data_IF_839630980324
#
_entry.id   IF_839630980324
#
_cell.length_a   1.000
_cell.length_b   1.000
_cell.length_c   1.000
_cell.angle_alpha   90.00
_cell.angle_beta   90.00
_cell.angle_gamma   90.00
#
_symmetry.space_group_name_H-M   'P 1'
#
loop_
_entity.id
_entity.type
_entity.pdbx_description
1 polymer ?
#
# COMPACT_ATOMS: atom_id res chain seq x y z
N UNK A 1 67.51 17.83 52.06
CA UNK A 1 66.93 18.64 50.93
C UNK A 1 66.80 17.58 50.01
N UNK A 2 65.38 17.53 50.20
CA UNK A 2 64.89 18.49 49.31
C UNK A 2 63.88 17.98 47.97
N UNK A 3 63.19 17.17 47.84
CA UNK A 3 61.70 17.81 47.50
C UNK A 3 61.81 17.58 46.22
N UNK A 4 60.42 17.25 45.24
CA UNK A 4 59.29 16.53 45.67
C UNK A 4 58.53 15.17 44.98
N UNK A 5 57.94 14.88 45.06
CA UNK A 5 56.51 14.93 44.47
C UNK A 5 56.06 14.59 43.16
N UNK A 6 55.30 13.52 42.39
CA UNK A 6 54.59 12.78 43.08
C UNK A 6 53.81 11.49 41.67
N UNK A 7 53.50 10.59 42.30
CA UNK A 7 52.03 9.74 42.81
C UNK A 7 52.33 8.65 43.18
N UNK A 8 51.82 7.82 44.03
CA UNK A 8 51.11 6.65 43.86
C UNK A 8 49.91 6.92 44.16
N UNK A 9 48.33 6.16 43.60
CA UNK A 9 48.81 4.52 43.51
C UNK A 9 47.04 4.50 43.15
N UNK A 10 46.59 2.80 42.74
CA UNK A 10 45.22 2.28 41.66
C UNK A 10 44.68 2.83 42.51
N UNK A 11 43.16 2.91 41.64
CA UNK A 11 41.15 2.92 42.74
C UNK A 11 40.70 2.23 41.57
N UNK A 12 40.34 1.18 41.71
CA UNK A 12 39.15 0.15 40.34
C UNK A 12 37.72 1.22 41.13
N UNK A 13 36.87 2.03 40.15
CA UNK A 13 35.28 2.06 40.39
C UNK A 13 34.52 1.62 39.05
N UNK A 14 33.52 1.21 39.70
CA UNK A 14 32.50 1.08 38.73
C UNK A 14 31.58 1.28 38.62
N UNK A 15 31.21 2.22 37.76
CA UNK A 15 30.01 3.10 37.16
C UNK A 15 29.62 3.81 35.78
N UNK A 16 28.92 2.78 35.62
CA UNK A 16 27.69 3.67 34.91
C UNK A 16 27.75 4.47 33.55
N UNK A 17 28.13 4.56 32.25
CA UNK A 17 26.92 5.36 31.57
C UNK A 17 26.56 4.43 30.30
N UNK A 18 25.49 3.82 29.99
CA UNK A 18 24.93 2.89 29.08
C UNK A 18 24.04 3.79 28.34
N UNK A 19 24.05 4.59 27.07
CA UNK A 19 23.49 5.36 26.30
C UNK A 19 24.31 5.39 24.58
N UNK A 20 24.60 4.78 23.30
CA UNK A 20 23.40 3.99 23.28
C UNK A 20 24.20 3.06 22.22
N UNK A 21 24.20 1.52 21.94
CA UNK A 21 25.04 1.01 21.11
C UNK A 21 24.67 1.20 19.95
N UNK A 22 25.41 1.65 18.91
CA UNK A 22 25.18 2.39 17.79
C UNK A 22 25.70 0.99 16.70
N UNK A 23 24.82 0.22 16.68
CA UNK A 23 25.26 -1.06 15.80
C UNK A 23 24.58 -0.51 14.28
N UNK A 24 25.65 -0.13 13.52
CA UNK A 24 25.55 0.63 12.36
C UNK A 24 25.81 -0.54 11.23
N UNK A 25 24.11 -0.92 10.99
CA UNK A 25 23.64 -1.74 10.39
C UNK A 25 24.32 -2.14 8.75
N UNK A 26 24.61 -2.90 8.42
CA UNK A 26 25.21 -3.09 7.37
C UNK A 26 24.38 -2.34 6.12
N UNK A 27 24.47 -2.48 5.13
CA UNK A 27 24.15 -1.40 3.60
C UNK A 27 23.02 -2.94 3.12
N UNK A 28 22.92 -3.97 3.63
CA UNK A 28 22.63 -5.08 3.18
C UNK A 28 21.60 -5.08 3.77
N UNK A 29 21.49 -5.03 5.02
CA UNK A 29 20.31 -5.12 5.90
C UNK A 29 19.57 -3.89 6.42
N UNK A 30 20.28 -2.79 6.27
CA UNK A 30 19.92 -1.35 5.40
C UNK A 30 18.80 -1.99 4.38
N UNK A 31 18.99 -2.14 3.57
CA UNK A 31 17.64 -1.94 2.29
C UNK A 31 16.85 -3.24 2.25
N UNK A 32 17.33 -4.29 3.24
CA UNK A 32 16.38 -5.49 3.48
C UNK A 32 14.74 -4.62 4.67
N UNK A 33 15.86 -4.28 5.26
CA UNK A 33 14.29 -3.68 6.13
C UNK A 33 13.82 -2.25 5.05
N UNK A 34 14.08 -1.57 4.34
CA UNK A 34 13.66 -0.34 3.79
C UNK A 34 13.07 -1.38 2.98
N UNK A 35 13.20 -2.43 2.15
CA UNK A 35 12.54 -3.04 1.57
C UNK A 35 11.18 -3.91 2.07
N UNK A 36 11.06 -4.80 3.12
CA UNK A 36 10.19 -5.17 4.12
C UNK A 36 9.12 -4.27 4.32
N UNK A 37 9.32 -3.15 5.18
CA UNK A 37 8.63 -2.13 5.45
C UNK A 37 7.96 -1.22 4.54
N UNK A 38 8.43 -1.07 2.86
CA UNK A 38 7.84 -1.05 2.01
C UNK A 38 6.84 -1.51 1.65
N UNK A 39 7.19 -3.04 1.64
CA UNK A 39 6.06 -4.21 1.49
C UNK A 39 5.23 -4.07 1.86
N UNK A 40 5.67 -3.91 3.78
CA UNK A 40 4.50 -3.80 4.73
C UNK A 40 3.48 -2.94 4.58
N UNK A 41 3.69 -2.04 4.20
CA UNK A 41 3.06 -0.11 4.11
C UNK A 41 2.12 -0.92 2.64
N UNK A 42 2.32 -1.18 1.74
CA UNK A 42 1.58 -1.29 0.47
C UNK A 42 0.55 -2.72 1.14
N UNK A 43 0.99 -3.79 1.44
CA UNK A 43 0.26 -4.87 1.90
C UNK A 43 -0.76 -4.75 2.48
N UNK A 44 -0.93 -3.59 3.56
CA UNK A 44 -1.48 -2.88 4.64
C UNK A 44 -2.24 -2.30 4.22
N UNK A 45 -2.04 -1.20 3.26
CA UNK A 45 -2.92 -0.59 2.58
C UNK A 45 -4.00 -0.95 1.97
N UNK A 46 -3.56 -2.29 1.15
CA UNK A 46 -4.05 -3.02 0.03
C UNK A 46 -5.07 -4.00 0.63
N UNK A 47 -4.61 -4.30 2.06
CA UNK A 47 -5.58 -5.27 2.75
C UNK A 47 -6.66 -4.64 3.54
N UNK A 48 -6.62 -3.31 3.46
CA UNK A 48 -7.51 -2.08 3.79
C UNK A 48 -8.47 -2.07 3.10
N UNK A 49 -7.80 -1.52 1.91
CA UNK A 49 -9.18 -1.97 0.67
C UNK A 49 -9.77 -3.03 0.01
N UNK A 50 -9.23 -4.14 0.24
CA UNK A 50 -9.65 -5.35 0.43
C UNK A 50 -11.23 -5.54 1.04
N UNK A 51 -10.81 -4.47 2.06
CA UNK A 51 -11.31 -4.68 3.52
C UNK A 51 -11.08 -6.33 4.38
N UNK A 52 -10.18 -6.73 4.33
CA UNK A 52 -9.47 -7.87 5.14
C UNK A 52 -8.87 -7.34 6.62
N UNK A 53 -8.37 -6.10 7.11
CA UNK A 53 -8.26 -5.55 7.84
C UNK A 53 -9.10 -4.27 8.02
N UNK A 54 -9.28 -3.74 9.28
CA UNK A 54 -10.04 -2.32 10.04
C UNK A 54 -8.63 -1.45 9.93
N UNK A 55 -9.12 -0.17 9.67
CA UNK A 55 -8.22 0.98 9.92
C UNK A 55 -8.07 1.10 11.11
N UNK A 56 -9.19 0.29 12.08
CA UNK A 56 -8.30 0.25 13.76
C UNK A 56 -7.52 -0.77 13.99
N UNK A 57 -6.94 -1.56 13.17
CA UNK A 57 -5.32 -2.43 13.23
C UNK A 57 -4.58 -1.88 13.12
N UNK A 58 -4.74 -0.65 12.46
CA UNK A 58 -3.26 -0.07 12.40
C UNK A 58 -2.16 0.35 13.16
N UNK A 59 -2.60 0.69 14.96
CA UNK A 59 -1.90 0.68 15.93
C UNK A 59 -1.08 -0.72 16.12
N UNK A 60 -1.73 -1.84 15.95
CA UNK A 60 -0.99 -3.28 16.14
C UNK A 60 -0.40 -3.64 15.05
N UNK A 61 -0.47 -2.91 13.83
CA UNK A 61 0.80 -3.65 12.80
C UNK A 61 1.76 -3.04 12.53
N UNK A 62 1.57 -1.46 12.94
CA UNK A 62 3.05 -0.39 13.10
C UNK A 62 3.58 -0.61 14.23
N UNK A 63 4.73 -0.72 14.37
CA UNK A 63 5.33 -1.21 15.72
C UNK A 63 6.13 0.21 16.82
N UNK A 64 6.05 1.14 15.91
CA UNK A 64 6.60 2.28 16.17
C UNK A 64 5.57 3.43 15.93
N UNK A 65 5.63 4.42 16.70
CA UNK A 65 5.25 5.73 15.64
C UNK A 65 5.66 6.27 14.54
N UNK A 66 6.58 6.23 14.64
CA UNK A 66 7.43 6.37 13.27
C UNK A 66 6.76 5.37 12.39
N UNK A 67 6.69 4.25 12.18
CA UNK A 67 6.01 3.36 11.08
C UNK A 67 4.48 4.06 10.91
N UNK A 68 4.04 4.58 12.20
CA UNK A 68 2.70 4.72 11.75
C UNK A 68 2.54 6.06 11.06
N UNK A 69 3.37 6.85 11.46
CA UNK A 69 3.32 8.23 10.73
C UNK A 69 3.61 8.38 8.79
N UNK A 70 5.21 7.18 9.10
CA UNK A 70 5.19 7.15 7.68
C UNK A 70 4.15 6.71 6.84
N UNK A 71 3.10 5.50 7.28
CA UNK A 71 2.21 5.37 6.96
C UNK A 71 1.33 5.79 6.42
N UNK A 72 0.70 6.88 7.18
CA UNK A 72 -0.03 8.11 7.19
C UNK A 72 0.21 8.90 5.80
N UNK A 73 1.89 9.00 6.13
CA UNK A 73 2.02 10.13 4.94
C UNK A 73 1.92 8.79 3.72
N UNK A 74 2.15 7.86 3.36
CA UNK A 74 1.71 6.74 2.23
C UNK A 74 1.21 6.85 1.68
N UNK A 75 -0.25 6.72 2.96
CA UNK A 75 -1.84 6.74 2.70
C UNK A 75 -2.08 7.58 1.70
N UNK A 76 -1.80 9.15 2.32
CA UNK A 76 -1.97 10.34 1.69
C UNK A 76 -1.08 10.84 0.25
N UNK A 77 0.04 9.83 -0.43
CA UNK A 77 0.76 9.76 -1.38
C UNK A 77 -0.13 9.37 -2.47
N UNK A 78 -0.63 8.35 -2.30
CA UNK A 78 -1.81 7.42 -3.25
C UNK A 78 -3.16 8.01 -3.93
N UNK A 79 -2.85 7.71 -5.19
CA UNK A 79 -4.22 7.99 -5.77
C UNK A 79 -5.58 7.73 -5.40
N UNK A 80 -6.08 8.29 -5.14
CA UNK A 80 -7.74 8.78 -4.80
C UNK A 80 -8.57 7.83 -6.32
N UNK A 81 -9.26 6.55 -5.88
CA UNK A 81 -10.20 5.75 -6.99
C UNK A 81 -9.14 6.10 -8.34
N UNK A 82 -8.46 5.20 -8.60
CA UNK A 82 -7.60 5.23 -9.42
C UNK A 82 -7.94 4.28 -10.88
N UNK A 83 -9.55 3.54 -10.62
CA UNK A 83 -10.10 2.79 -11.49
C UNK A 83 -11.32 2.71 -11.56
N UNK A 84 -11.73 3.87 -12.45
CA UNK A 84 -13.59 4.56 -12.46
C UNK A 84 -13.88 3.27 -13.13
N UNK A 85 -15.19 2.26 -12.75
CA UNK A 85 -15.93 1.75 -13.22
C UNK A 85 -16.69 2.24 -14.70
N UNK A 86 -15.81 1.48 -15.75
CA UNK A 86 -16.12 1.66 -17.12
C UNK A 86 -17.31 1.10 -18.08
N UNK A 87 -17.18 -0.17 -16.92
CA UNK A 87 -17.93 -1.51 -17.77
C UNK A 87 -18.75 -1.88 -16.67
N UNK A 88 -20.15 -2.77 -16.54
CA UNK A 88 -20.63 -3.45 -15.95
C UNK A 88 -20.61 -4.17 -15.35
N UNK A 89 -20.50 -4.54 -13.73
CA UNK A 89 -19.68 -5.13 -13.32
C UNK A 89 -20.17 -6.40 -12.95
N UNK A 90 -21.43 -6.54 -12.74
CA UNK A 90 -22.75 -7.63 -13.55
C UNK A 90 -22.64 -8.18 -14.68
N UNK A 91 -23.02 -9.54 -14.83
CA UNK A 91 -23.13 -10.03 -15.99
C UNK A 91 -24.84 -9.66 -16.38
N UNK A 92 -25.38 -9.22 -17.46
CA UNK A 92 -26.63 -9.25 -18.05
C UNK A 92 -27.03 -10.04 -19.93
N UNK A 93 -28.27 -10.81 -19.08
CA UNK A 93 -28.37 -12.32 -20.41
C UNK A 93 -26.99 -13.11 -20.43
N UNK A 94 -26.35 -12.80 -21.53
CA UNK A 94 -25.18 -13.78 -22.19
C UNK A 94 -24.14 -12.65 -22.14
N UNK A 95 -23.95 -11.85 -21.57
CA UNK A 95 -22.97 -11.08 -21.39
C UNK A 95 -22.33 -11.09 -20.25
N UNK A 96 -20.48 -11.06 -20.10
CA UNK A 96 -20.06 -11.00 -18.85
C UNK A 96 -19.93 -9.45 -18.32
N UNK A 97 -20.20 -9.15 -17.03
CA UNK A 97 -19.50 -8.45 -16.69
C UNK A 97 -17.81 -8.41 -16.00
N UNK A 98 -17.62 -7.05 -15.65
CA UNK A 98 -16.10 -7.37 -15.07
C UNK A 98 -16.15 -6.35 -13.98
N UNK A 99 -15.89 -7.41 -13.11
CA UNK A 99 -15.28 -6.56 -11.60
C UNK A 99 -14.61 -5.35 -11.86
N UNK A 100 -14.43 -4.18 -11.11
CA UNK A 100 -13.81 -3.51 -10.49
C UNK A 100 -12.72 -3.87 -9.27
N UNK A 101 -11.29 -3.99 -9.83
CA UNK A 101 -10.40 -4.65 -8.28
C UNK A 101 -10.09 -3.50 -7.48
N UNK A 102 -10.51 -4.29 -6.22
CA UNK A 102 -10.83 -3.24 -5.16
C UNK A 102 -9.57 -3.49 -4.46
N UNK A 103 -8.65 -3.75 -4.51
CA UNK A 103 -7.20 -4.07 -3.84
C UNK A 103 -6.38 -2.38 -3.84
N UNK A 104 -6.71 -1.72 -4.97
CA UNK A 104 -6.30 -0.45 -5.11
C UNK A 104 -7.27 0.68 -4.98
N UNK A 105 -8.03 0.49 -4.29
CA UNK A 105 -9.62 1.34 -4.78
C UNK A 105 -9.26 2.16 -3.43
N UNK A 106 -8.36 2.99 -3.19
CA UNK A 106 -8.24 3.78 -2.05
C UNK A 106 -9.84 5.13 -1.96
N UNK A 107 -10.39 4.96 -1.07
CA UNK A 107 -12.23 5.99 -1.31
C UNK A 107 -11.71 6.65 -0.37
N UNK A 108 -11.82 8.34 -0.80
CA UNK A 108 -11.43 9.27 0.72
C UNK A 108 -12.30 8.95 2.04
N UNK A 109 -13.64 7.97 2.14
CA UNK A 109 -13.83 8.14 3.41
C UNK A 109 -12.61 7.10 4.00
N UNK A 110 -12.18 6.05 3.50
CA UNK A 110 -10.69 5.36 4.00
C UNK A 110 -9.59 6.01 4.20
N UNK A 111 -9.00 7.08 3.59
CA UNK A 111 -8.27 7.55 3.76
C UNK A 111 -8.30 8.65 4.85
N UNK A 112 -10.15 8.96 4.98
CA UNK A 112 -9.75 9.66 6.23
C UNK A 112 -10.21 9.16 7.38
N UNK A 113 -10.35 7.91 7.36
CA UNK A 113 -10.57 6.96 8.44
C UNK A 113 -8.97 6.59 8.79
N UNK A 114 -8.03 6.30 8.19
CA UNK A 114 -6.84 6.16 8.31
C UNK A 114 -6.19 7.22 8.86
N UNK A 115 -6.12 8.65 8.22
CA UNK A 115 -5.99 9.89 9.02
C UNK A 115 -6.38 10.10 10.56
N UNK A 116 -7.37 9.50 10.69
CA UNK A 116 -8.20 9.78 12.05
C UNK A 116 -7.75 8.69 12.59
N UNK A 117 -7.70 7.64 12.15
CA UNK A 117 -7.02 6.51 13.50
C UNK A 117 -5.51 7.01 13.87
N UNK A 118 -4.70 7.14 12.98
CA UNK A 118 -3.08 7.37 12.99
C UNK A 118 -2.95 8.43 13.81
N UNK A 119 -3.48 9.42 13.68
CA UNK A 119 -3.92 10.86 14.34
C UNK A 119 -4.32 10.57 16.02
N UNK A 120 -5.67 10.09 16.25
CA UNK A 120 -5.37 9.10 17.76
C UNK A 120 -4.80 8.37 18.41
N UNK A 121 -4.10 7.51 17.21
CA UNK A 121 -2.66 6.41 18.21
C UNK A 121 -2.10 7.30 18.15
N UNK A 122 -0.95 9.02 18.37
CA UNK A 122 0.04 9.10 18.20
C UNK A 122 -0.39 10.07 19.22
N UNK A 123 0.72 10.81 20.01
CA UNK A 123 0.70 11.74 20.83
C UNK A 123 0.36 12.88 20.46
N UNK A 124 0.03 14.09 21.65
CA UNK A 124 -0.05 15.31 20.72
C UNK A 124 1.35 16.09 19.84
N UNK A 125 2.55 15.64 20.74
CA UNK A 125 4.08 16.20 20.40
C UNK A 125 4.24 15.99 19.06
N UNK A 126 3.86 14.61 18.81
CA UNK A 126 3.90 14.03 17.32
C UNK A 126 3.03 14.22 16.23
N UNK A 127 2.25 14.86 16.74
CA UNK A 127 1.12 15.40 15.81
C UNK A 127 1.67 16.52 15.31
N UNK A 128 2.78 16.54 14.41
CA UNK A 128 3.17 17.32 13.23
C UNK A 128 4.57 17.11 13.01
N UNK A 129 5.02 16.08 12.95
CA UNK A 129 6.12 15.57 12.62
C UNK A 129 6.13 15.12 11.02
N UNK A 130 6.95 15.74 10.55
CA UNK A 130 7.27 16.15 8.75
C UNK A 130 7.87 15.08 8.86
N UNK A 131 7.60 14.13 7.53
CA UNK A 131 7.96 12.86 6.29
C UNK A 131 9.58 13.40 6.44
N UNK A 132 9.99 14.42 6.62
CA UNK A 132 11.30 14.90 6.62
C UNK A 132 11.88 15.11 7.98
N UNK A 133 11.52 14.50 8.98
CA UNK A 133 11.98 14.59 10.42
C UNK A 133 11.75 12.61 10.66
N UNK A 134 11.75 11.76 10.02
CA UNK A 134 11.62 10.64 10.22
C UNK A 134 13.14 10.13 9.63
N UNK A 135 13.37 9.10 10.14
CA UNK A 135 14.64 8.47 9.90
C UNK A 135 15.16 8.20 8.36
N UNK A 136 16.19 8.14 7.65
CA UNK A 136 16.56 8.15 6.14
C UNK A 136 16.33 6.74 5.60
N UNK A 137 16.21 5.74 6.08
CA UNK A 137 15.49 4.36 6.04
C UNK A 137 13.60 4.42 5.97
N UNK A 138 12.61 5.04 6.87
CA UNK A 138 11.61 5.47 6.47
C UNK A 138 11.47 6.20 5.59
N UNK A 139 12.10 6.98 4.93
CA UNK A 139 11.68 7.52 3.73
C UNK A 139 12.60 6.78 2.85
N UNK A 140 13.43 6.16 2.29
CA UNK A 140 13.64 5.57 1.32
C UNK A 140 12.13 4.59 1.20
N UNK A 141 11.83 4.18 2.57
CA UNK A 141 10.59 2.97 2.48
C UNK A 141 9.46 3.40 2.10
N UNK A 142 9.16 4.92 2.38
CA UNK A 142 8.06 5.48 1.81
C UNK A 142 8.54 5.97 0.23
N UNK A 143 9.70 5.81 -0.23
CA UNK A 143 9.55 6.06 -1.81
C UNK A 143 9.40 4.74 -2.52
N UNK A 144 10.03 3.81 -1.92
CA UNK A 144 9.94 2.55 -2.65
C UNK A 144 8.27 1.63 -2.17
N UNK A 145 7.95 2.30 -1.19
CA UNK A 145 6.68 1.91 -1.28
C UNK A 145 5.77 2.46 -2.26
N UNK A 146 5.51 3.89 -2.52
CA UNK A 146 5.10 4.64 -3.24
C UNK A 146 5.34 4.21 -4.53
N UNK A 147 6.04 3.71 -5.26
CA UNK A 147 6.78 3.31 -6.21
C UNK A 147 5.90 1.92 -6.40
N UNK A 148 5.87 1.03 -5.70
CA UNK A 148 5.57 -0.11 -5.88
C UNK A 148 4.33 -0.21 -6.02
N UNK A 149 3.45 1.06 -5.29
CA UNK A 149 2.01 1.14 -5.46
C UNK A 149 1.37 1.51 -6.66
N UNK A 150 2.53 2.62 -7.15
CA UNK A 150 2.05 2.64 -8.78
C UNK A 150 2.06 1.51 -9.45
N UNK A 151 3.17 0.75 -9.50
CA UNK A 151 3.35 -0.06 -10.82
C UNK A 151 2.60 -1.09 -10.13
N UNK A 152 1.76 -1.29 -9.21
CA UNK A 152 0.27 -2.56 -8.77
C UNK A 152 -0.28 -1.94 -9.68
N UNK A 153 -0.77 -0.25 -9.08
CA UNK A 153 -2.23 0.37 -9.53
C UNK A 153 -2.24 0.36 -11.47
N UNK A 154 -0.96 0.28 -11.75
CA UNK A 154 -0.57 0.09 -13.55
C UNK A 154 -1.10 -1.50 -14.05
N UNK A 155 -0.21 -1.92 -13.48
CA UNK A 155 -0.47 -3.38 -13.95
C UNK A 155 -2.19 -3.90 -14.01
N UNK A 156 -2.68 -3.54 -12.68
CA UNK A 156 -4.29 -3.68 -12.30
C UNK A 156 -5.20 -3.18 -13.39
N UNK A 157 -4.52 -1.60 -13.94
CA UNK A 157 -5.37 -0.59 -14.41
C UNK A 157 -5.36 -1.56 -15.93
N UNK A 158 -4.18 -2.38 -16.38
CA UNK A 158 -4.22 -2.58 -17.52
C UNK A 158 -4.63 -4.10 -17.71
N UNK A 159 -5.00 -4.56 -16.71
CA UNK A 159 -5.37 -5.85 -16.50
C UNK A 159 -6.74 -5.78 -16.60
N UNK A 160 -7.73 -4.60 -16.05
CA UNK A 160 -9.05 -4.57 -16.10
C UNK A 160 -9.45 -3.63 -17.54
N UNK A 161 -8.82 -2.76 -17.73
CA UNK A 161 -9.43 -2.34 -19.83
C UNK A 161 -9.14 -3.78 -20.58
N UNK A 162 -7.64 -4.74 -20.14
CA UNK A 162 -7.86 -6.08 -21.12
C UNK A 162 -8.86 -6.60 -20.78
N UNK A 163 -9.77 -7.30 -19.66
CA UNK A 163 -10.87 -7.78 -19.48
C UNK A 163 -11.65 -7.03 -19.92
N UNK A 164 -12.05 -5.72 -19.75
CA UNK A 164 -13.27 -5.27 -20.44
C UNK A 164 -13.67 -4.91 -21.81
N UNK A 165 -11.94 -5.15 -22.79
CA UNK A 165 -11.64 -5.05 -24.21
C UNK A 165 -12.71 -6.64 -24.32
N UNK A 166 -11.64 -7.33 -23.50
CA UNK A 166 -12.41 -8.89 -23.95
C UNK A 166 -14.32 -8.87 -23.91
N UNK A 167 -14.29 -8.81 -22.83
CA UNK A 167 -16.54 -8.76 -22.86
C UNK A 167 -16.90 -8.03 -23.25
N UNK A 168 -16.48 -6.66 -23.85
CA UNK A 168 -17.25 -6.08 -24.92
C UNK A 168 -17.08 -6.69 -26.66
N UNK A 169 -15.69 -7.47 -26.67
CA UNK A 169 -15.60 -8.36 -27.95
C UNK A 169 -16.54 -9.39 -28.17
N UNK A 170 -16.62 -9.96 -26.60
CA UNK A 170 -17.75 -11.11 -26.37
C UNK A 170 -19.55 -10.71 -26.97
N UNK A 171 -19.30 -9.47 -26.46
CA UNK A 171 -20.89 -8.50 -26.65
C UNK A 171 -21.27 -8.37 -28.12
N UNK A 172 -19.76 -8.28 -28.90
CA UNK A 172 -20.36 -8.08 -30.46
C UNK A 172 -20.07 -9.28 -31.51
N UNK A 173 -19.50 -10.23 -30.47
CA UNK A 173 -19.55 -11.87 -31.31
C UNK A 173 -20.90 -12.58 -31.00
N UNK A 174 -21.31 -12.60 -29.67
CA UNK A 174 -22.56 -13.22 -29.75
C UNK A 174 -23.73 -12.65 -30.15
N UNK A 175 -23.52 -11.05 -30.21
CA UNK A 175 -24.86 -10.49 -30.94
C UNK A 175 -24.84 -10.84 -32.46
N UNK A 176 -23.63 -10.69 -33.28
CA UNK A 176 -23.69 -11.09 -34.95
C UNK A 176 -24.23 -12.69 -34.91
N UNK A 177 -23.64 -13.42 -33.68
CA UNK A 177 -24.18 -14.61 -33.96
C UNK A 177 -25.61 -15.19 -34.05
N UNK A 178 -26.51 -14.24 -32.78
CA UNK A 178 -27.99 -14.41 -32.54
C UNK A 178 -28.48 -14.70 -33.75
N UNK A 179 -28.26 -12.86 -34.55
CA UNK A 179 -28.61 -12.02 -35.73
C UNK A 179 -28.71 -13.16 -36.87
N UNK A 180 -27.25 -13.64 -36.91
CA UNK A 180 -27.25 -14.49 -38.29
C UNK A 180 -28.21 -15.88 -38.11
N UNK A 181 -28.22 -16.74 -36.63
CA UNK A 181 -28.99 -17.80 -36.20
C UNK A 181 -30.79 -17.26 -36.76
N UNK A 182 -30.85 -16.19 -36.22
CA UNK A 182 -32.35 -15.95 -36.68
C UNK A 182 -32.32 -15.49 -37.97
N UNK A 183 -31.95 -15.10 -38.99
CA UNK A 183 -31.67 -14.98 -40.34
C UNK A 183 -32.38 -16.32 -41.22
N UNK A 184 -31.00 -17.12 -40.26
CA UNK A 184 -31.23 -18.22 -40.66
C UNK A 184 -32.29 -19.21 -40.81
N UNK A 185 -32.88 -19.22 -39.29
CA UNK A 185 -34.34 -19.38 -39.09
C UNK A 185 -35.19 -19.12 -39.80
N UNK A 186 -35.38 -18.07 -39.69
CA UNK A 186 -36.70 -17.25 -40.63
C UNK A 186 -36.68 -17.63 -42.27
N UNK A 187 -35.47 -17.53 -42.43
CA UNK A 187 -35.30 -18.43 -44.01
C UNK A 187 -35.79 -19.77 -44.50
N UNK A 188 -35.76 -20.69 -43.42
CA UNK A 188 -36.18 -21.73 -43.34
C UNK A 188 -37.69 -22.13 -42.85
N UNK A 189 -38.06 -21.45 -42.29
CA UNK A 189 -39.39 -21.48 -41.85
C UNK A 189 -40.08 -20.50 -43.33
N UNK A 190 -39.63 -19.96 -43.74
CA UNK A 190 -40.23 -19.37 -44.86
C UNK A 190 -40.40 -19.39 -46.21
N UNK A 191 -39.46 -21.24 -46.64
CA UNK A 191 -39.44 -22.03 -47.22
C UNK A 191 -39.80 -23.73 -46.76
N UNK A 192 -40.60 -23.95 -46.00
CA UNK A 192 -41.50 -24.35 -45.33
C UNK A 192 -43.19 -24.59 -45.48
#
# INVERSE_FOLDING_TARGET
MAENEEKEDASIDEGSNEHGDGVVRSETEQQKFESDFAIKMVETLVAINEQQISSYELPNRFFTTDELICFGFFSNSVPINPLPAVYPENGFLLFRGVPVPMSVNLTSATLEEIEQVTKSSISNDALGQQLSDLGSDMINAYQIATQIYNDRVEKIRTSYLANVKNAKAQVVEISAAFVCGLVIILTLVSLA
#
